data_IF_039357447844
#
_entry.id   IF_039357447844
#
_cell.length_a   1.000
_cell.length_b   1.000
_cell.length_c   1.000
_cell.angle_alpha   90.00
_cell.angle_beta   90.00
_cell.angle_gamma   90.00
#
_symmetry.space_group_name_H-M   'P 1'
#
loop_
_entity.id
_entity.type
_entity.pdbx_description
1 polymer ?
#
# COMPACT_ATOMS: atom_id res chain seq x y z
N UNK A 1 7.53 -29.06 39.73
CA UNK A 1 8.66 -27.84 39.16
C UNK A 1 7.64 -27.15 38.07
N UNK A 2 7.50 -26.12 38.15
CA UNK A 2 6.70 -25.28 37.50
C UNK A 2 7.76 -24.02 36.33
N UNK A 3 7.81 -24.86 35.70
CA UNK A 3 8.80 -23.98 35.03
C UNK A 3 8.34 -22.41 34.89
N UNK A 4 9.28 -21.05 35.06
CA UNK A 4 8.77 -20.00 35.55
C UNK A 4 8.39 -19.46 34.07
N UNK A 5 7.64 -18.37 33.75
CA UNK A 5 6.96 -17.92 32.55
C UNK A 5 7.85 -16.34 32.58
N UNK A 6 8.98 -16.39 32.21
CA UNK A 6 9.76 -15.24 31.66
C UNK A 6 8.70 -13.97 31.21
N UNK A 7 8.81 -13.03 31.53
CA UNK A 7 8.00 -12.00 31.33
C UNK A 7 8.61 -11.91 29.72
N UNK A 8 8.05 -11.41 28.69
CA UNK A 8 8.00 -11.27 27.46
C UNK A 8 8.88 -9.70 27.25
N UNK A 9 9.50 -9.19 26.49
CA UNK A 9 10.17 -7.28 26.19
C UNK A 9 9.08 -7.35 25.52
N UNK A 10 8.74 -5.92 25.90
CA UNK A 10 7.67 -4.76 25.65
C UNK A 10 7.32 -4.40 24.03
N UNK A 11 8.05 -5.29 23.56
CA UNK A 11 8.24 -4.86 21.98
C UNK A 11 7.53 -6.17 21.13
N UNK A 12 7.91 -7.42 21.67
CA UNK A 12 7.31 -8.77 21.40
C UNK A 12 5.70 -9.31 21.68
N UNK A 13 4.45 -8.23 21.66
CA UNK A 13 3.35 -8.62 22.03
C UNK A 13 3.13 -9.89 21.65
N UNK A 14 1.99 -10.86 22.13
CA UNK A 14 1.77 -12.38 21.58
C UNK A 14 1.57 -11.76 20.06
N UNK A 15 1.67 -12.85 19.12
CA UNK A 15 1.22 -12.77 17.65
C UNK A 15 -0.44 -12.81 18.37
N UNK A 16 -1.11 -11.68 17.43
CA UNK A 16 -2.46 -11.47 17.81
C UNK A 16 -3.14 -12.19 16.62
N UNK A 17 -4.62 -13.40 17.65
CA UNK A 17 -5.31 -14.34 17.05
C UNK A 17 -5.96 -13.68 15.64
N UNK A 18 -6.07 -14.79 14.67
CA UNK A 18 -6.43 -14.35 13.40
C UNK A 18 -8.05 -13.94 13.29
N UNK A 19 -8.85 -12.68 13.05
CA UNK A 19 -9.68 -12.09 13.15
C UNK A 19 -10.05 -10.94 14.33
N UNK A 20 -8.86 -10.34 14.99
CA UNK A 20 -8.92 -9.21 15.86
C UNK A 20 -8.70 -8.50 14.88
N UNK A 21 -10.16 -7.60 14.52
CA UNK A 21 -10.48 -6.59 13.75
C UNK A 21 -9.32 -5.43 14.29
N UNK A 22 -8.10 -5.21 13.72
CA UNK A 22 -7.07 -3.83 14.11
C UNK A 22 -7.84 -2.54 13.77
N UNK A 23 -8.54 -2.06 13.97
CA UNK A 23 -9.27 -0.82 13.46
C UNK A 23 -7.89 0.24 13.79
N UNK A 24 -7.47 0.56 12.54
CA UNK A 24 -6.50 1.87 13.38
C UNK A 24 -6.92 2.61 13.73
N UNK A 25 -6.93 3.74 14.23
CA UNK A 25 -7.27 4.77 15.06
C UNK A 25 -7.45 6.15 13.54
N UNK A 26 -8.54 6.54 13.45
CA UNK A 26 -8.36 7.37 13.05
C UNK A 26 -8.87 7.42 11.77
N UNK A 27 -8.94 6.04 10.90
CA UNK A 27 -9.39 6.17 9.68
C UNK A 27 -10.61 5.45 9.58
N UNK A 28 -11.32 4.88 10.05
CA UNK A 28 -12.80 4.43 9.71
C UNK A 28 -12.37 2.94 8.78
N UNK A 29 -11.34 2.70 8.92
CA UNK A 29 -10.84 1.65 7.76
C UNK A 29 -10.32 0.10 8.94
N UNK A 30 -10.78 -0.73 8.42
CA UNK A 30 -9.75 -1.44 9.34
C UNK A 30 -9.02 -2.17 8.35
N UNK A 31 -7.73 -3.02 9.13
CA UNK A 31 -6.74 -3.92 8.06
C UNK A 31 -7.37 -4.88 7.07
N UNK A 32 -8.07 -5.72 7.28
CA UNK A 32 -9.04 -7.01 6.67
C UNK A 32 -9.51 -5.64 5.24
N UNK A 33 -9.89 -4.57 5.72
CA UNK A 33 -11.01 -4.16 4.37
C UNK A 33 -9.55 -3.79 3.47
N UNK A 34 -8.93 -2.81 4.04
CA UNK A 34 -7.81 -2.57 3.36
C UNK A 34 -7.05 -3.60 3.03
N UNK A 35 -6.59 -4.60 3.04
CA UNK A 35 -6.38 -5.86 2.23
C UNK A 35 -7.09 -6.43 1.01
N UNK A 36 -8.79 -6.57 1.72
CA UNK A 36 -9.91 -7.37 0.86
C UNK A 36 -9.77 -5.89 -0.59
N UNK A 37 -9.43 -4.69 -0.56
CA UNK A 37 -9.19 -3.52 -1.67
C UNK A 37 -7.91 -4.03 -2.44
N UNK A 38 -6.74 -4.29 -1.80
CA UNK A 38 -5.49 -5.08 -2.21
C UNK A 38 -5.66 -5.90 -3.05
N UNK A 39 -6.24 -7.07 -2.49
CA UNK A 39 -6.48 -8.17 -3.22
C UNK A 39 -7.16 -8.28 -4.20
N UNK A 40 -8.01 -7.15 -4.64
CA UNK A 40 -8.97 -6.65 -6.01
C UNK A 40 -8.06 -5.86 -6.78
N UNK A 41 -7.06 -5.38 -6.77
CA UNK A 41 -6.06 -4.76 -7.78
C UNK A 41 -5.92 -5.88 -8.57
N UNK A 42 -6.40 -5.53 -9.83
CA UNK A 42 -6.10 -6.77 -11.10
C UNK A 42 -4.31 -7.01 -11.36
N UNK A 43 -4.24 -8.08 -11.31
CA UNK A 43 -2.80 -9.13 -11.46
C UNK A 43 -2.47 -8.91 -12.86
N UNK A 44 -1.78 -7.11 -13.74
CA UNK A 44 -2.01 -6.72 -15.27
C UNK A 44 -0.75 -5.96 -15.20
N UNK A 45 0.15 -6.43 -16.28
CA UNK A 45 0.90 -5.91 -17.01
C UNK A 45 0.03 -4.17 -17.85
N UNK A 46 -0.64 -3.24 -17.00
CA UNK A 46 -1.53 -2.30 -17.60
C UNK A 46 -1.89 -1.20 -16.75
N UNK A 47 -0.82 -0.21 -16.46
CA UNK A 47 -0.74 0.77 -15.49
C UNK A 47 -2.83 1.59 -15.23
N UNK A 48 -3.42 1.60 -16.66
CA UNK A 48 -4.44 2.37 -16.47
C UNK A 48 -5.42 1.79 -15.54
N UNK A 49 -5.22 0.43 -15.41
CA UNK A 49 -6.56 -0.50 -15.04
C UNK A 49 -6.07 -0.63 -13.33
N UNK A 50 -4.81 -0.85 -13.24
CA UNK A 50 -4.45 -1.12 -11.89
C UNK A 50 -4.22 -0.18 -10.90
N UNK A 51 -4.56 1.48 -10.94
CA UNK A 51 -4.54 2.70 -10.50
C UNK A 51 -5.85 3.42 -10.12
N UNK A 52 -6.75 3.28 -9.20
CA UNK A 52 -7.81 4.00 -8.98
C UNK A 52 -8.20 4.03 -7.56
N UNK A 53 -8.96 5.14 -7.17
CA UNK A 53 -9.53 5.38 -6.18
C UNK A 53 -11.04 4.96 -6.06
N UNK A 54 -10.76 4.28 -4.62
CA UNK A 54 -12.44 3.77 -4.33
C UNK A 54 -13.14 4.59 -2.85
N UNK A 55 -14.10 5.30 -2.89
CA UNK A 55 -14.75 5.87 -1.93
C UNK A 55 -15.16 4.12 -0.58
N UNK A 56 -14.89 4.44 0.67
CA UNK A 56 -14.82 3.83 1.80
C UNK A 56 -15.45 4.65 2.98
N UNK A 57 -16.52 4.85 2.88
CA UNK A 57 -17.54 5.58 3.73
C UNK A 57 -17.33 6.89 3.22
N UNK A 58 -16.80 7.70 5.02
CA UNK A 58 -16.27 9.71 4.99
C UNK A 58 -14.98 9.47 4.02
N UNK A 59 -13.87 8.47 3.69
CA UNK A 59 -12.37 7.93 3.36
C UNK A 59 -12.28 8.17 1.87
N UNK A 60 -11.58 8.53 1.68
CA UNK A 60 -10.80 7.99 -0.07
C UNK A 60 -9.26 6.71 -0.11
N UNK A 61 -9.80 5.81 -1.11
CA UNK A 61 -8.64 4.71 -0.85
C UNK A 61 -8.13 4.85 -2.38
N UNK A 62 -6.60 5.64 -2.96
CA UNK A 62 -5.99 5.44 -3.55
C UNK A 62 -5.38 4.26 -3.61
N UNK A 63 -5.35 3.01 -4.93
CA UNK A 63 -4.90 2.17 -5.20
C UNK A 63 -3.73 1.99 -6.38
N UNK A 64 -2.63 1.89 -6.12
CA UNK A 64 -1.54 1.85 -7.51
C UNK A 64 -1.05 0.57 -7.42
N UNK A 65 -1.15 -0.05 -8.52
CA UNK A 65 -0.29 -1.33 -8.33
C UNK A 65 0.93 -1.18 -9.54
N UNK A 66 1.72 -1.44 -9.24
CA UNK A 66 3.19 -1.57 -9.89
C UNK A 66 3.45 -2.95 -10.71
N UNK A 67 3.83 -2.29 -11.94
CA UNK A 67 4.46 -3.71 -13.01
C UNK A 67 5.25 -2.90 -13.41
N UNK A 68 6.25 -3.67 -14.45
CA UNK A 68 6.84 -3.38 -15.40
C UNK A 68 6.66 -2.07 -16.27
N UNK A 69 5.68 -1.64 -16.70
CA UNK A 69 5.40 -1.00 -17.41
C UNK A 69 5.44 0.33 -16.67
N UNK A 70 5.05 0.20 -15.49
CA UNK A 70 5.13 1.86 -13.93
C UNK A 70 6.50 2.08 -14.02
N UNK A 71 6.99 1.34 -14.04
CA UNK A 71 8.27 1.24 -13.15
C UNK A 71 9.22 1.96 -14.66
N UNK A 72 9.30 1.45 -15.57
CA UNK A 72 10.20 1.94 -17.18
C UNK A 72 9.61 3.90 -17.38
N UNK A 73 7.97 3.75 -17.20
CA UNK A 73 7.38 5.29 -17.13
C UNK A 73 8.23 6.36 -15.95
N UNK A 74 9.02 5.92 -14.77
CA UNK A 74 9.89 6.67 -13.75
C UNK A 74 11.23 6.65 -14.57
N UNK A 75 11.66 5.87 -15.54
CA UNK A 75 13.11 5.53 -15.93
C UNK A 75 13.74 4.47 -15.20
N UNK A 76 13.27 3.45 -14.49
CA UNK A 76 13.78 2.32 -13.45
C UNK A 76 13.17 1.21 -14.73
N UNK A 77 14.44 0.24 -14.30
CA UNK A 77 15.19 -0.31 -14.10
C UNK A 77 16.37 0.86 -15.05
N UNK A 78 17.68 1.04 -14.56
CA UNK A 78 18.60 1.57 -15.72
C UNK A 78 19.60 0.39 -16.46
N UNK A 79 20.00 0.32 -17.31
CA UNK A 79 20.61 -0.56 -18.22
C UNK A 79 21.69 -1.84 -16.90
N UNK A 80 22.29 -1.00 -15.82
CA UNK A 80 22.81 -1.59 -14.89
C UNK A 80 22.40 -2.22 -13.68
N UNK A 81 21.39 -1.86 -13.58
CA UNK A 81 20.36 -2.41 -12.96
C UNK A 81 19.04 -2.88 -12.88
N UNK A 82 17.73 -3.42 -11.75
CA UNK A 82 16.73 -4.06 -11.79
C UNK A 82 16.63 -5.43 -12.10
N UNK A 83 17.04 -5.93 -11.12
CA UNK A 83 16.73 -7.08 -10.15
C UNK A 83 15.53 -6.78 -9.75
N UNK A 84 14.89 -8.04 -9.25
CA UNK A 84 13.66 -8.15 -8.66
C UNK A 84 13.70 -7.01 -6.94
N UNK A 85 14.19 -7.38 -6.23
CA UNK A 85 14.70 -6.54 -5.16
C UNK A 85 14.98 -5.07 -4.91
N UNK A 86 16.09 -5.07 -6.24
CA UNK A 86 16.06 -3.61 -6.11
C UNK A 86 14.85 -2.69 -6.84
N UNK A 87 13.89 -3.35 -7.82
CA UNK A 87 11.99 -3.32 -8.05
C UNK A 87 11.89 -2.55 -6.94
N UNK A 88 10.99 -3.22 -5.65
CA UNK A 88 10.61 -3.29 -4.72
C UNK A 88 11.57 -1.99 -3.60
N UNK A 89 12.71 -2.70 -3.47
CA UNK A 89 13.10 -0.95 -3.15
C UNK A 89 13.08 0.44 -3.28
N UNK A 90 12.85 0.50 -4.39
CA UNK A 90 12.62 1.78 -5.75
C UNK A 90 11.10 2.19 -5.34
N UNK A 91 10.42 0.88 -5.29
CA UNK A 91 9.19 1.42 -4.94
C UNK A 91 8.66 1.99 -4.09
N UNK A 92 9.26 1.32 -2.70
CA UNK A 92 9.00 1.95 -1.57
C UNK A 92 9.77 3.31 -1.20
N UNK A 93 10.75 3.43 -1.92
CA UNK A 93 11.37 4.77 -2.07
C UNK A 93 10.49 6.01 -2.55
N UNK A 94 9.75 5.98 -3.79
CA UNK A 94 9.26 6.68 -4.30
C UNK A 94 7.30 6.79 -3.95
N UNK A 95 7.39 5.73 -2.78
CA UNK A 95 5.81 5.11 -3.06
C UNK A 95 4.97 6.52 -1.99
N UNK A 96 5.96 7.03 -0.76
CA UNK A 96 5.48 8.47 0.09
C UNK A 96 5.45 9.73 -1.04
N UNK A 97 6.48 9.73 -1.82
CA UNK A 97 6.40 11.08 -2.80
C UNK A 97 4.97 10.92 -3.51
N UNK A 98 4.80 9.53 -4.25
CA UNK A 98 3.65 9.34 -4.93
C UNK A 98 2.10 9.72 -4.30
N UNK A 99 2.37 9.44 -3.28
CA UNK A 99 0.71 9.39 -2.05
C UNK A 99 0.54 10.81 -1.63
N UNK A 100 2.21 11.14 -1.72
CA UNK A 100 1.97 13.16 -1.30
C UNK A 100 1.33 13.63 -2.51
N UNK A 101 1.97 13.42 -3.85
CA UNK A 101 1.70 14.25 -5.00
C UNK A 101 -0.14 13.67 -5.16
N UNK A 102 -0.75 12.99 -4.63
CA UNK A 102 -2.57 12.08 -4.73
C UNK A 102 -3.31 13.38 -3.92
N UNK A 103 -2.59 13.95 -3.01
CA UNK A 103 -3.25 15.25 -2.17
C UNK A 103 -3.59 15.79 -3.25
N UNK A 104 -3.31 16.46 -4.30
CA UNK A 104 -2.98 17.49 -4.80
C UNK A 104 -4.54 17.67 -5.60
N UNK A 105 -5.22 18.83 -5.45
CA UNK A 105 -6.20 18.91 -6.97
C UNK A 105 -5.84 17.98 -7.80
N UNK A 106 -4.91 18.30 -9.00
CA UNK A 106 -5.01 17.98 -10.20
C UNK A 106 -4.32 16.64 -10.69
N UNK A 107 -4.04 16.00 -9.25
CA UNK A 107 -3.76 14.41 -8.98
C UNK A 107 -4.88 13.62 -9.03
N UNK A 108 -5.91 14.19 -8.30
CA UNK A 108 -7.04 13.25 -8.04
C UNK A 108 -8.10 13.73 -8.71
N UNK A 109 -9.61 12.55 -8.77
CA UNK A 109 -10.84 13.08 -9.52
C UNK A 109 -11.48 13.68 -9.16
N UNK A 110 -11.43 13.93 -7.88
CA UNK A 110 -11.81 15.32 -6.76
C UNK A 110 -12.37 16.91 -6.60
N UNK A 111 -10.62 16.99 -7.58
CA UNK A 111 -9.98 18.58 -8.08
C UNK A 111 -10.02 19.37 -6.87
N UNK A 112 -9.69 18.51 -5.32
CA UNK A 112 -9.51 19.35 -4.14
C UNK A 112 -8.18 18.61 -3.58
N UNK A 113 -7.85 19.39 -3.07
CA UNK A 113 -6.84 19.37 -2.01
C UNK A 113 -7.50 17.75 -0.64
N UNK A 114 -6.55 16.97 -0.74
CA UNK A 114 -6.94 15.94 0.36
C UNK A 114 -5.84 15.97 1.04
N UNK A 115 -6.27 14.63 2.46
CA UNK A 115 -5.35 14.61 3.54
C UNK A 115 -4.99 13.26 3.60
N UNK A 116 -3.72 13.09 3.06
CA UNK A 116 -3.11 11.86 4.12
C UNK A 116 -2.88 11.31 4.68
N UNK A 117 -4.44 10.44 5.37
CA UNK A 117 -4.38 10.08 6.73
C UNK A 117 -2.93 9.07 6.87
N UNK A 118 -3.08 8.20 5.92
CA UNK A 118 -1.94 6.92 5.84
C UNK A 118 -1.75 6.21 4.69
N UNK A 119 -0.42 6.12 4.91
CA UNK A 119 0.24 5.62 3.12
C UNK A 119 0.72 4.18 3.20
N UNK A 120 1.10 3.89 2.37
CA UNK A 120 2.36 2.18 2.30
C UNK A 120 2.54 1.86 1.25
N UNK A 121 3.53 0.76 0.85
CA UNK A 121 3.43 -0.79 0.02
C UNK A 121 3.18 -1.86 0.60
N UNK A 122 2.26 -2.52 -0.21
CA UNK A 122 2.60 -3.82 0.01
C UNK A 122 2.73 -4.41 -0.86
N UNK A 123 3.83 -5.74 -0.90
CA UNK A 123 4.76 -6.61 -1.87
C UNK A 123 3.24 -7.68 -2.10
N UNK A 124 3.30 -7.54 -3.15
CA UNK A 124 2.82 -9.27 -3.76
C UNK A 124 4.16 -10.29 -4.22
N UNK A 125 4.35 -11.04 -3.08
CA UNK A 125 5.28 -12.04 -3.67
C UNK A 125 4.96 -13.42 -4.30
N UNK A 126 3.60 -13.52 -4.96
CA UNK A 126 3.04 -14.67 -5.47
C UNK A 126 2.39 -13.97 -6.65
N UNK A 127 2.23 -12.51 -6.96
CA UNK A 127 1.36 -12.24 -8.59
C UNK A 127 2.53 -12.52 -9.52
N UNK A 128 1.50 -12.68 -10.97
CA UNK A 128 2.90 -12.82 -11.87
C UNK A 128 3.17 -11.96 -12.13
N UNK A 129 2.63 -10.19 -12.45
CA UNK A 129 2.61 -9.54 -12.87
C UNK A 129 3.33 -7.94 -12.01
N UNK A 130 2.40 -8.03 -11.42
CA UNK A 130 2.48 -6.81 -9.99
C UNK A 130 3.72 -7.50 -9.18
N UNK A 131 4.06 -5.94 -8.46
CA UNK A 131 5.58 -6.52 -7.45
C UNK A 131 4.68 -6.20 -5.97
N UNK A 132 3.60 -5.10 -6.48
CA UNK A 132 3.12 -5.27 -5.09
C UNK A 132 2.01 -3.98 -5.39
N UNK A 133 1.58 -2.98 -4.16
CA UNK A 133 0.53 -1.81 -4.44
C UNK A 133 1.18 -0.94 -3.17
N UNK A 134 0.83 0.02 -3.79
CA UNK A 134 0.87 1.30 -2.68
C UNK A 134 -0.45 1.66 -2.49
N UNK A 135 -0.79 2.38 -1.51
CA UNK A 135 -1.98 2.33 -1.10
C UNK A 135 -1.98 3.77 -0.32
N UNK A 136 -2.94 4.73 -0.52
CA UNK A 136 -3.44 5.56 0.23
C UNK A 136 -4.84 6.20 0.84
N UNK A 137 -4.92 6.47 2.06
CA UNK A 137 -6.28 6.66 2.67
C UNK A 137 -6.15 8.28 3.47
N UNK A 138 -7.27 8.96 2.50
CA UNK A 138 -7.32 10.48 2.61
C UNK A 138 -8.27 10.79 3.21
N UNK A 139 -8.85 11.89 3.40
CA UNK A 139 -9.51 12.13 4.06
C UNK A 139 -10.29 13.21 3.34
N UNK A 140 -11.36 13.61 2.72
CA UNK A 140 -11.77 14.38 1.83
C UNK A 140 -12.19 15.93 2.08
#
# INVERSE_FOLDING_TARGET
MLKGFLPMPPDEGPPLPRGLQVRWPGTGITELKLRELIDQVPDLNEPDVICYWVEVGDKLVYLEGWCDKCLISTGFPTMERGNHQEKIAYIEDITELTLERKTKPKENPYGKELKLIRGGFEELPYAENLYGVSYGIYEK
#
